data_IF_713014613338
#
_entry.id   IF_713014613338
#
_cell.length_a   1.000
_cell.length_b   1.000
_cell.length_c   1.000
_cell.angle_alpha   90.00
_cell.angle_beta   90.00
_cell.angle_gamma   90.00
#
_symmetry.space_group_name_H-M   'P 1'
#
loop_
_entity.id
_entity.type
_entity.pdbx_description
1 polymer ?
#
# COMPACT_ATOMS: atom_id res chain seq x y z
N UNK A 1 -71.66 -6.84 -10.97
CA UNK A 1 -71.18 -6.97 -12.25
C UNK A 1 -70.55 -5.56 -12.79
N UNK A 2 -69.37 -5.16 -11.88
CA UNK A 2 -67.84 -4.58 -12.56
C UNK A 2 -66.99 -4.03 -11.57
N UNK A 3 -66.05 -5.56 -11.37
CA UNK A 3 -64.80 -5.04 -10.93
C UNK A 3 -64.34 -3.79 -11.75
N UNK A 4 -63.41 -2.95 -11.50
CA UNK A 4 -62.29 -3.32 -10.97
C UNK A 4 -61.23 -2.21 -10.18
N UNK A 5 -61.02 -1.95 -9.20
CA UNK A 5 -60.11 -0.62 -8.46
C UNK A 5 -59.03 -0.75 -9.82
N UNK A 6 -58.72 0.15 -10.19
CA UNK A 6 -57.73 0.90 -10.95
C UNK A 6 -56.08 1.17 -9.94
N UNK A 7 -55.53 0.57 -9.46
CA UNK A 7 -54.47 0.76 -8.79
C UNK A 7 -53.41 1.54 -10.26
N UNK A 8 -53.56 2.61 -10.13
CA UNK A 8 -52.58 3.24 -10.57
C UNK A 8 -51.07 2.90 -10.14
N UNK A 9 -50.31 1.49 -10.12
CA UNK A 9 -49.13 1.52 -9.95
C UNK A 9 -47.99 2.35 -10.81
N UNK A 10 -47.61 3.06 -9.68
CA UNK A 10 -46.61 4.22 -9.58
C UNK A 10 -45.36 3.57 -10.60
N UNK A 11 -45.22 3.66 -11.95
CA UNK A 11 -44.42 2.69 -13.02
C UNK A 11 -43.25 4.20 -12.50
N UNK A 12 -42.35 4.32 -11.28
CA UNK A 12 -40.99 4.94 -11.06
C UNK A 12 -40.25 3.80 -11.66
N UNK A 13 -40.77 4.00 -13.22
CA UNK A 13 -38.79 3.29 -13.66
C UNK A 13 -37.62 4.22 -13.91
N UNK A 14 -37.10 4.02 -12.62
CA UNK A 14 -35.86 3.84 -12.21
C UNK A 14 -34.68 4.29 -13.72
N UNK A 15 -34.59 5.40 -14.42
CA UNK A 15 -33.82 5.82 -14.96
C UNK A 15 -32.61 5.90 -14.60
N UNK A 16 -32.04 5.18 -14.29
CA UNK A 16 -30.61 5.36 -13.57
C UNK A 16 -29.45 4.63 -14.29
N UNK A 17 -29.77 6.17 -15.56
CA UNK A 17 -28.25 5.87 -16.39
C UNK A 17 -27.77 7.60 -16.97
N UNK A 18 -27.19 8.60 -15.88
CA UNK A 18 -25.74 8.43 -16.42
C UNK A 18 -24.83 8.72 -15.09
N UNK A 19 -25.54 8.51 -13.99
CA UNK A 19 -24.86 8.62 -12.89
C UNK A 19 -23.90 7.28 -12.43
N UNK A 20 -23.87 6.31 -13.29
CA UNK A 20 -22.58 5.03 -13.47
C UNK A 20 -21.75 5.52 -13.47
N UNK A 21 -21.06 6.15 -14.75
CA UNK A 21 -19.80 6.77 -14.88
C UNK A 21 -18.95 7.84 -14.19
N UNK A 22 -19.96 8.67 -13.92
CA UNK A 22 -19.34 10.07 -13.38
C UNK A 22 -18.88 9.58 -11.60
N UNK A 23 -19.81 8.43 -11.64
CA UNK A 23 -19.37 7.89 -9.95
C UNK A 23 -18.13 7.23 -10.36
N UNK A 24 -18.28 6.27 -11.28
CA UNK A 24 -17.31 5.66 -10.97
C UNK A 24 -15.58 6.55 -11.23
N UNK A 25 -15.77 7.87 -11.88
CA UNK A 25 -14.57 8.06 -12.24
C UNK A 25 -14.43 9.25 -10.67
N UNK A 26 -15.27 9.78 -9.90
CA UNK A 26 -15.24 10.63 -8.64
C UNK A 26 -14.66 9.32 -7.50
N UNK A 27 -14.80 7.93 -8.27
CA UNK A 27 -14.36 7.02 -6.83
C UNK A 27 -12.82 6.83 -7.59
N UNK A 28 -12.97 6.82 -8.40
CA UNK A 28 -11.09 6.62 -9.05
C UNK A 28 -10.34 7.72 -8.84
N UNK A 29 -10.49 8.71 -8.68
CA UNK A 29 -9.78 10.18 -8.33
C UNK A 29 -9.67 9.86 -6.73
N UNK A 30 -10.86 9.54 -6.02
CA UNK A 30 -10.53 9.34 -4.99
C UNK A 30 -9.93 8.39 -4.52
N UNK A 31 -9.72 7.31 -4.91
CA UNK A 31 -8.52 5.93 -4.99
C UNK A 31 -7.25 6.63 -5.11
N UNK A 32 -7.13 7.19 -6.23
CA UNK A 32 -5.65 7.32 -6.63
C UNK A 32 -5.42 8.76 -5.76
N UNK A 33 -6.20 9.45 -5.58
CA UNK A 33 -5.83 10.55 -3.97
C UNK A 33 -5.36 9.68 -3.10
N UNK A 34 -6.24 8.64 -2.22
CA UNK A 34 -5.55 8.34 -1.17
C UNK A 34 -4.43 7.01 -1.33
N UNK A 35 -4.14 6.47 -2.57
CA UNK A 35 -2.89 5.96 -2.77
C UNK A 35 -1.54 6.85 -2.84
N UNK A 36 -1.91 7.96 -3.23
CA UNK A 36 -0.57 9.25 -3.60
C UNK A 36 -0.50 9.32 -1.71
N UNK A 37 -1.25 9.53 -0.57
CA UNK A 37 -1.44 9.82 0.59
C UNK A 37 -0.55 8.49 1.54
N UNK A 38 -1.31 7.55 0.67
CA UNK A 38 -0.69 6.39 1.71
C UNK A 38 0.06 5.23 0.83
N UNK A 39 1.58 5.60 1.30
CA UNK A 39 2.83 5.17 0.77
C UNK A 39 2.49 3.61 0.91
N UNK A 40 2.79 2.86 -0.07
CA UNK A 40 2.54 1.29 0.16
C UNK A 40 1.12 0.48 -0.27
N UNK A 41 0.15 1.65 -0.86
CA UNK A 41 -0.63 1.38 -0.95
C UNK A 41 -0.89 0.65 -2.01
N UNK A 42 -1.14 -0.50 -2.64
CA UNK A 42 -0.97 -1.36 -3.95
C UNK A 42 -1.92 -1.14 -4.94
N UNK A 43 -1.63 -1.96 -6.17
CA UNK A 43 -2.40 -1.40 -7.16
C UNK A 43 -2.98 -3.51 -7.58
N UNK A 44 -3.87 -3.50 -8.54
CA UNK A 44 -3.70 -4.87 -9.33
C UNK A 44 -2.26 -5.16 -10.27
N UNK A 45 -1.98 -4.01 -10.47
CA UNK A 45 -0.52 -4.57 -11.08
C UNK A 45 0.59 -4.64 -10.59
N UNK A 46 0.73 -4.06 -9.09
CA UNK A 46 2.41 -3.85 -8.29
C UNK A 46 1.82 -5.35 -8.47
N UNK A 47 3.90 -5.54 -8.80
CA UNK A 47 4.72 -6.13 -9.27
C UNK A 47 5.07 -7.22 -7.60
N UNK A 48 5.27 -8.31 -7.41
CA UNK A 48 5.84 -8.58 -6.47
C UNK A 48 7.04 -8.14 -5.92
N UNK A 49 7.92 -7.58 -6.38
CA UNK A 49 9.01 -6.94 -5.84
C UNK A 49 8.34 -6.02 -4.85
N UNK A 50 7.59 -4.92 -5.87
CA UNK A 50 6.92 -3.54 -4.85
C UNK A 50 6.73 -3.77 -3.53
N UNK A 51 5.74 -4.90 -3.97
CA UNK A 51 5.33 -5.54 -2.70
C UNK A 51 6.27 -5.63 -1.54
N UNK A 52 6.91 -6.69 -1.66
CA UNK A 52 8.30 -6.98 -0.92
C UNK A 52 8.89 -5.74 0.27
N UNK A 53 9.37 -4.93 -1.22
CA UNK A 53 10.12 -3.64 -0.52
C UNK A 53 9.11 -2.69 0.14
N UNK A 54 7.85 -2.38 0.11
CA UNK A 54 6.77 -2.07 0.67
C UNK A 54 7.41 -2.65 2.12
N UNK A 55 6.82 -3.94 2.72
CA UNK A 55 6.78 -4.88 3.43
C UNK A 55 8.11 -5.00 4.07
N UNK A 56 9.08 -4.68 3.57
CA UNK A 56 11.33 -4.54 4.16
C UNK A 56 10.82 -3.18 4.59
N UNK A 57 10.44 -1.97 3.76
CA UNK A 57 10.42 -0.60 4.43
C UNK A 57 9.93 -0.77 6.07
N UNK A 58 8.65 -1.01 5.51
CA UNK A 58 7.67 -1.23 7.12
C UNK A 58 8.25 -2.10 8.17
N UNK A 59 9.08 -3.25 7.97
CA UNK A 59 9.43 -3.89 9.06
C UNK A 59 10.91 -3.01 9.84
N UNK A 60 11.55 -2.27 8.58
CA UNK A 60 12.68 -1.55 9.31
C UNK A 60 12.76 -0.25 10.27
N UNK A 61 11.37 0.35 9.40
CA UNK A 61 10.95 1.49 10.46
C UNK A 61 9.79 1.34 11.32
N UNK A 62 9.46 -0.18 11.61
CA UNK A 62 8.76 -0.47 12.88
C UNK A 62 9.88 -0.95 13.76
N UNK A 63 11.34 -1.62 13.47
CA UNK A 63 12.10 -1.22 14.18
C UNK A 63 12.49 -0.72 14.59
N UNK A 64 13.51 0.41 14.04
CA UNK A 64 13.64 1.67 14.17
C UNK A 64 12.81 2.83 15.11
N UNK A 65 11.50 2.88 14.95
CA UNK A 65 10.60 2.86 16.13
C UNK A 65 10.16 2.70 17.19
N UNK A 66 10.24 1.48 17.51
CA UNK A 66 9.70 0.86 18.62
C UNK A 66 11.12 -0.12 19.50
N UNK A 67 11.05 1.10 20.25
CA UNK A 67 12.80 0.61 21.63
C UNK A 67 12.44 -0.56 21.97
N UNK A 68 11.79 -1.54 21.93
CA UNK A 68 11.65 -2.80 22.94
C UNK A 68 12.68 -3.57 21.54
N UNK A 69 11.87 -3.30 20.35
CA UNK A 69 12.37 -4.13 19.47
C UNK A 69 14.14 -4.05 19.05
N UNK A 70 13.82 -2.74 19.17
CA UNK A 70 15.33 -2.03 18.58
C UNK A 70 16.10 -2.57 19.29
N UNK A 71 15.66 -2.17 21.28
CA UNK A 71 16.80 -3.04 21.95
C UNK A 71 17.39 -4.21 21.50
N UNK A 72 16.49 -5.24 21.50
CA UNK A 72 16.18 -6.77 21.46
C UNK A 72 17.33 -7.37 19.73
N UNK A 73 17.13 -6.28 18.85
CA UNK A 73 17.84 -6.11 17.59
C UNK A 73 19.74 -6.10 18.27
N UNK A 74 19.74 -4.58 18.94
CA UNK A 74 20.81 -4.19 19.36
C UNK A 74 21.97 -5.35 20.17
N UNK A 75 20.97 -5.79 21.03
CA UNK A 75 21.67 -6.86 22.13
C UNK A 75 22.11 -8.20 21.42
N UNK A 76 21.09 -8.51 20.48
CA UNK A 76 21.38 -9.83 19.62
C UNK A 76 23.01 -9.36 18.91
N UNK A 77 23.04 -8.36 17.99
CA UNK A 77 24.08 -7.59 17.29
C UNK A 77 25.51 -7.33 18.10
N UNK A 78 25.47 -6.89 19.38
CA UNK A 78 26.45 -6.10 20.32
C UNK A 78 26.78 -5.08 19.82
N UNK A 79 25.67 -4.33 19.09
CA UNK A 79 26.30 -2.73 18.86
C UNK A 79 25.53 -2.19 19.34
N UNK A 80 25.76 -0.84 19.75
CA UNK A 80 25.33 0.44 20.20
C UNK A 80 23.89 0.81 19.60
N UNK A 81 22.81 1.28 20.39
CA UNK A 81 21.40 1.35 20.02
C UNK A 81 21.28 2.20 18.96
N UNK A 82 22.54 3.25 19.20
CA UNK A 82 22.19 4.27 18.30
C UNK A 82 22.55 3.98 16.45
N UNK A 83 23.69 3.40 16.65
CA UNK A 83 24.30 2.04 15.50
C UNK A 83 23.25 1.55 14.49
N UNK A 84 22.60 0.95 15.60
CA UNK A 84 21.84 -0.36 15.01
C UNK A 84 20.62 0.67 14.27
N UNK A 85 20.04 1.88 14.81
CA UNK A 85 18.72 2.50 14.36
C UNK A 85 19.28 2.99 13.76
N UNK A 86 20.80 3.87 13.43
CA UNK A 86 21.01 4.65 12.25
C UNK A 86 20.99 3.27 10.36
N UNK A 87 21.85 2.21 10.83
CA UNK A 87 21.24 0.87 10.21
C UNK A 87 19.92 0.42 9.46
N UNK A 88 18.78 0.68 10.04
CA UNK A 88 17.58 0.42 10.09
C UNK A 88 17.03 1.31 9.13
N UNK A 89 17.01 2.54 9.94
CA UNK A 89 16.85 4.12 8.39
C UNK A 89 17.61 3.67 7.69
N UNK A 90 18.55 3.19 7.50
CA UNK A 90 19.22 3.26 6.11
C UNK A 90 19.25 2.08 5.19
N UNK A 91 18.90 1.06 5.80
CA UNK A 91 17.87 -0.10 4.82
C UNK A 91 16.60 0.33 4.76
N UNK A 92 16.28 1.29 5.27
CA UNK A 92 14.71 1.78 5.00
C UNK A 92 14.97 1.78 3.38
N UNK A 93 15.61 3.32 3.49
CA UNK A 93 15.73 3.75 2.24
C UNK A 93 16.76 3.19 1.13
N UNK A 94 17.46 2.35 1.49
CA UNK A 94 18.57 1.90 0.21
C UNK A 94 18.51 0.25 -0.16
N UNK A 95 17.25 -0.14 0.30
CA UNK A 95 16.51 -1.40 -0.63
C UNK A 95 17.07 -1.67 -2.11
N UNK A 96 17.48 -0.92 -2.73
CA UNK A 96 17.55 -0.12 -4.32
C UNK A 96 19.27 -0.53 -4.56
N UNK A 97 19.64 -0.55 -3.31
CA UNK A 97 21.73 -0.73 -3.27
C UNK A 97 21.73 -1.89 -3.55
N UNK A 98 21.06 -2.71 -2.86
CA UNK A 98 21.59 -4.90 -3.34
C UNK A 98 21.45 -4.73 -4.53
N UNK A 99 20.54 -4.00 -5.32
CA UNK A 99 20.79 -4.25 -7.17
C UNK A 99 21.84 -4.07 -8.05
N UNK A 100 22.59 -2.72 -7.25
CA UNK A 100 23.48 -2.23 -7.37
C UNK A 100 25.20 -3.78 -6.86
N UNK A 101 25.09 -4.26 -5.64
CA UNK A 101 25.88 -5.04 -5.11
C UNK A 101 25.92 -6.67 -5.57
N UNK A 102 24.84 -6.64 -6.09
CA UNK A 102 24.50 -8.13 -6.21
C UNK A 102 24.64 -8.33 -8.02
N UNK A 103 24.32 -6.81 -8.97
CA UNK A 103 24.90 -6.83 -10.23
C UNK A 103 26.16 -6.52 -10.14
N UNK A 104 27.01 -5.96 -9.20
CA UNK A 104 28.45 -6.07 -9.33
C UNK A 104 28.98 -7.28 -9.08
N UNK A 105 28.73 -8.06 -8.13
CA UNK A 105 28.90 -9.37 -7.53
C UNK A 105 28.68 -10.21 -8.66
N UNK A 106 27.73 -10.45 -10.07
CA UNK A 106 27.00 -11.48 -10.98
C UNK A 106 28.31 -10.72 -12.18
N UNK A 107 28.26 -9.30 -12.34
CA UNK A 107 29.43 -8.91 -13.26
C UNK A 107 30.87 -9.23 -12.93
N UNK A 108 31.48 -9.71 -11.66
CA UNK A 108 32.69 -9.90 -11.32
C UNK A 108 32.84 -11.10 -11.43
N UNK A 109 32.20 -12.08 -11.96
CA UNK A 109 31.90 -13.79 -12.47
C UNK A 109 32.16 -14.01 -13.76
#
# INVERSE_FOLDING_TARGET
NRSTATSTFSQNHYHLLPATMADKLRNQQELERLQAKYVGTGHPDTTSWEWRTNIQRDTYSSIAGHRPLLSYIALAENEPVAKVRAQMIRFSFDLDSWRFHLANWYAAI
#
